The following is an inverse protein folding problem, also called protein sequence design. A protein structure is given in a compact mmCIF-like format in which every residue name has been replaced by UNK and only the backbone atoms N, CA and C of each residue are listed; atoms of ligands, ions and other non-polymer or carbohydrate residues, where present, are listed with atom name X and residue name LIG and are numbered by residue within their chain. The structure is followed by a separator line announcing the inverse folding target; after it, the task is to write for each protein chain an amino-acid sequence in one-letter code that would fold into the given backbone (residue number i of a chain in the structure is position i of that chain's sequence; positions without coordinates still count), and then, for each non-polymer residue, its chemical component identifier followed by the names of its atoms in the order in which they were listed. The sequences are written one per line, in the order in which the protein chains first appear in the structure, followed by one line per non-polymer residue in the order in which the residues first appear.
data_IF_242650113363
#
_entry.id   IF_242650113363
#
_cell.length_a   1.000
_cell.length_b   1.000
_cell.length_c   1.000
_cell.angle_alpha   90.00
_cell.angle_beta   90.00
_cell.angle_gamma   90.00
#
_symmetry.space_group_name_H-M   'P 1'
#
loop_
_entity.id
_entity.type
_entity.pdbx_description
1 polymer ?
#
# COMPACT_ATOMS: atom_id res chain seq x y z
N UNK A 1 -17.54 -5.46 -6.22
CA UNK A 1 -16.60 -4.04 -7.66
C UNK A 1 -15.95 -4.40 -7.73
N UNK A 2 -15.54 -4.17 -9.22
CA UNK A 2 -14.03 -4.26 -9.42
C UNK A 2 -13.20 -2.89 -9.27
N UNK A 3 -12.24 -2.85 -8.66
CA UNK A 3 -11.48 -1.59 -8.61
C UNK A 3 -10.73 -1.16 -9.87
N UNK A 4 -10.08 -1.99 -10.80
CA UNK A 4 -10.18 -1.31 -12.15
C UNK A 4 -11.08 -0.46 -12.98
N UNK A 5 -12.10 -1.23 -12.95
CA UNK A 5 -13.41 -0.65 -13.86
C UNK A 5 -14.35 0.45 -13.29
N UNK A 6 -13.95 -0.01 -11.45
CA UNK A 6 -14.86 1.30 -10.88
C UNK A 6 -13.62 3.03 -11.25
N UNK A 7 -12.31 2.51 -10.94
CA UNK A 7 -11.54 3.65 -11.33
C UNK A 7 -11.71 4.10 -13.18
N UNK A 8 -11.57 3.55 -13.80
CA UNK A 8 -11.90 3.92 -15.17
C UNK A 8 -12.98 4.67 -15.44
N UNK A 9 -14.42 4.55 -14.52
CA UNK A 9 -15.64 5.11 -14.55
C UNK A 9 -15.26 6.88 -13.60
N UNK A 10 -14.40 6.66 -12.81
CA UNK A 10 -14.16 7.99 -11.63
C UNK A 10 -13.06 8.70 -12.61
N UNK A 11 -12.41 8.38 -12.99
CA UNK A 11 -11.07 9.03 -13.26
C UNK A 11 -11.15 9.36 -14.95
N UNK A 12 -11.96 8.13 -15.67
CA UNK A 12 -11.85 8.48 -17.29
C UNK A 12 -10.57 8.06 -17.94
N UNK A 13 -9.60 8.81 -18.85
CA UNK A 13 -8.35 8.36 -19.12
C UNK A 13 -6.88 7.67 -18.02
N UNK A 14 -7.27 6.02 -18.50
CA UNK A 14 -6.27 5.41 -17.52
C UNK A 14 -5.77 4.40 -18.81
N UNK A 15 -5.28 4.89 -20.03
CA UNK A 15 -4.41 3.97 -20.73
C UNK A 15 -3.13 3.35 -20.46
N UNK A 16 -2.34 4.25 -19.82
CA UNK A 16 -1.21 4.25 -19.70
C UNK A 16 -0.59 3.68 -17.82
N UNK A 17 -2.28 3.53 -17.17
CA UNK A 17 -1.77 3.52 -15.94
C UNK A 17 -2.26 1.64 -15.51
N UNK A 18 -1.38 1.52 -14.83
CA UNK A 18 -1.30 0.38 -13.93
C UNK A 18 -2.59 -0.01 -13.09
N UNK A 19 -3.78 -0.19 -13.50
CA UNK A 19 -4.47 -0.34 -12.10
C UNK A 19 -5.21 -1.64 -11.07
N UNK A 20 -4.86 -2.34 -10.47
CA UNK A 20 -5.80 -3.32 -9.79
C UNK A 20 -6.97 -3.98 -10.10
N UNK A 21 -6.78 -4.69 -11.28
CA UNK A 21 -8.07 -5.95 -11.56
C UNK A 21 -8.24 -6.76 -10.70
N UNK A 22 -9.21 -6.18 -9.90
CA UNK A 22 -9.76 -7.15 -8.55
C UNK A 22 -10.71 -6.68 -8.20
N UNK A 23 -11.77 -7.90 -7.90
CA UNK A 23 -12.98 -7.61 -7.26
C UNK A 23 -13.06 -7.72 -5.49
N UNK A 24 -13.59 -6.70 -5.13
CA UNK A 24 -13.83 -6.80 -3.95
C UNK A 24 -15.19 -6.28 -2.91
N UNK A 25 -15.36 -6.88 -2.19
CA UNK A 25 -16.77 -6.10 -1.19
C UNK A 25 -15.82 -4.47 -0.70
N UNK A 26 -16.18 -3.46 -1.15
CA UNK A 26 -15.19 -2.66 -0.10
C UNK A 26 -15.14 -2.69 1.19
N UNK A 27 -16.63 -2.68 2.07
CA UNK A 27 -17.01 -3.04 3.06
C UNK A 27 -16.23 -3.58 4.11
N UNK A 28 -15.66 -4.70 3.67
CA UNK A 28 -14.41 -5.83 4.19
C UNK A 28 -13.31 -5.28 4.16
N UNK A 29 -12.96 -4.32 3.75
CA UNK A 29 -11.37 -3.31 3.98
C UNK A 29 -11.21 -2.76 4.98
N UNK A 30 -10.35 -3.13 6.18
CA UNK A 30 -10.35 -2.21 7.02
C UNK A 30 -8.78 -1.70 7.15
N UNK A 31 -7.99 -2.41 6.21
CA UNK A 31 -6.67 -1.91 6.01
C UNK A 31 -6.10 -1.59 5.17
N UNK A 32 -5.29 -0.64 4.56
CA UNK A 32 -4.58 -0.62 2.99
C UNK A 32 -3.12 -0.26 2.96
N UNK A 33 -2.66 -1.50 2.44
CA UNK A 33 -1.31 -1.10 2.26
C UNK A 33 -0.58 -0.42 1.50
N UNK A 34 -0.16 0.69 1.14
CA UNK A 34 0.57 1.76 0.30
C UNK A 34 1.73 1.24 0.08
N UNK A 35 2.08 -0.02 -1.31
CA UNK A 35 3.24 0.24 -1.85
C UNK A 35 4.32 1.34 -2.76
N UNK A 36 5.40 0.98 -3.30
CA UNK A 36 5.77 2.47 -3.99
C UNK A 36 5.25 2.19 -5.43
N UNK A 37 5.99 1.21 -5.95
CA UNK A 37 5.44 1.84 -7.69
C UNK A 37 4.69 -0.11 -8.22
N UNK A 38 3.77 0.29 -9.19
CA UNK A 38 3.91 -0.69 -9.86
C UNK A 38 5.17 -1.22 -10.75
N UNK A 39 5.27 -2.64 -10.79
CA UNK A 39 6.15 -3.22 -11.87
C UNK A 39 6.47 -3.02 -12.83
N UNK A 40 7.59 -3.22 -13.63
CA UNK A 40 7.79 -3.26 -15.16
C UNK A 40 6.60 -4.37 -16.08
N UNK A 41 6.59 -5.78 -15.54
CA UNK A 41 6.31 -6.69 -15.73
C UNK A 41 4.64 -6.99 -15.05
N UNK A 42 3.12 -6.59 -15.84
CA UNK A 42 1.99 -6.96 -14.73
C UNK A 42 1.77 -7.63 -13.87
N UNK A 43 2.36 -8.70 -14.26
CA UNK A 43 2.30 -10.12 -14.00
C UNK A 43 3.03 -10.20 -12.50
N UNK A 44 3.82 -9.84 -12.30
CA UNK A 44 4.75 -9.18 -10.91
C UNK A 44 4.03 -8.47 -10.35
N UNK A 45 3.09 -7.81 -10.24
CA UNK A 45 2.24 -7.19 -9.30
C UNK A 45 1.24 -8.47 -8.67
N UNK A 46 0.84 -7.44 -7.75
CA UNK A 46 0.28 -8.07 -6.20
C UNK A 46 -0.93 -8.76 -6.94
N UNK A 47 -1.76 -8.22 -7.86
CA UNK A 47 -3.22 -9.12 -8.20
C UNK A 47 -2.81 -9.99 -10.07
N UNK A 48 -1.47 -10.09 -10.08
CA UNK A 48 -0.96 -10.19 -11.45
C UNK A 48 -1.02 -12.45 -11.10
N UNK A 49 -0.14 -12.93 -10.86
CA UNK A 49 0.45 -14.45 -10.88
C UNK A 49 -0.07 -14.58 -9.66
N UNK A 50 0.07 -15.89 -9.06
CA UNK A 50 0.12 -15.92 -7.92
C UNK A 50 1.53 -16.33 -6.98
N UNK A 51 2.59 -16.51 -8.02
CA UNK A 51 3.94 -16.36 -7.60
C UNK A 51 4.59 -15.43 -7.89
N UNK A 52 3.77 -14.61 -8.20
CA UNK A 52 4.66 -12.47 -8.51
C UNK A 52 5.61 -12.34 -8.25
N UNK A 53 6.50 -11.24 -8.20
CA UNK A 53 7.69 -10.84 -7.69
C UNK A 53 6.88 -10.58 -6.60
N UNK A 54 6.47 -9.35 -6.64
CA UNK A 54 5.89 -8.75 -5.19
C UNK A 54 4.74 -9.90 -3.98
N UNK A 55 4.60 -10.86 -4.44
CA UNK A 55 3.62 -11.73 -3.53
C UNK A 55 5.58 -12.38 -3.22
N UNK A 56 6.33 -12.99 -3.97
CA UNK A 56 7.39 -13.28 -3.40
C UNK A 56 7.93 -13.21 -2.01
N UNK A 57 7.81 -11.67 -1.92
CA UNK A 57 8.27 -11.01 -0.60
C UNK A 57 7.52 -10.65 0.28
N UNK A 58 5.86 -10.58 -0.05
CA UNK A 58 5.13 -10.46 0.87
C UNK A 58 4.53 -11.42 2.08
N UNK A 59 4.51 -12.33 1.23
CA UNK A 59 4.03 -13.54 1.55
C UNK A 59 5.16 -14.05 2.80
N UNK A 60 6.26 -14.02 2.86
CA UNK A 60 6.94 -14.51 3.88
C UNK A 60 7.05 -13.21 5.20
N UNK A 61 6.58 -11.89 4.74
CA UNK A 61 6.61 -11.20 5.84
C UNK A 61 4.82 -11.37 6.78
N UNK A 62 4.27 -11.31 5.72
CA UNK A 62 3.19 -11.68 6.72
C UNK A 62 2.84 -13.00 7.50
N UNK A 63 3.75 -14.22 6.61
CA UNK A 63 3.70 -15.34 7.83
C UNK A 63 4.91 -15.32 8.90
N UNK A 64 5.79 -14.08 8.86
CA UNK A 64 6.92 -13.24 10.08
C UNK A 64 5.97 -12.84 10.73
N UNK A 65 4.83 -12.16 10.11
CA UNK A 65 3.97 -11.64 11.44
C UNK A 65 2.94 -12.03 12.23
N UNK A 66 2.86 -13.88 12.16
CA UNK A 66 1.91 -14.55 12.22
C UNK A 66 0.97 -14.83 11.57
N UNK A 67 0.64 -14.21 10.45
CA UNK A 67 -0.13 -14.11 9.83
C UNK A 67 -0.17 -15.38 8.08
N UNK A 68 -0.63 -16.69 8.91
CA UNK A 68 -0.80 -17.61 7.33
C UNK A 68 -1.69 -17.13 6.56
N UNK A 69 -0.99 -16.64 5.72
CA UNK A 69 -1.58 -16.34 4.03
C UNK A 69 -0.75 -17.43 2.61
N UNK A 70 -0.88 -17.74 1.50
CA UNK A 70 -0.65 -18.49 0.38
C UNK A 70 -0.70 -17.91 -0.52
N UNK A 71 -2.43 -17.22 -0.83
CA UNK A 71 -1.98 -15.83 -1.96
C UNK A 71 -2.44 -14.93 -1.68
N UNK A 72 -2.66 -13.62 -2.38
CA UNK A 72 -3.23 -12.42 -1.99
C UNK A 72 -5.05 -11.99 -1.98
N UNK A 73 -5.23 -13.29 -2.68
CA UNK A 73 -7.22 -13.32 -2.08
C UNK A 73 -7.28 -13.60 -0.51
N UNK A 74 -6.07 -14.40 0.41
CA UNK A 74 -5.98 -14.55 1.72
C UNK A 74 -5.61 -13.60 2.70
N UNK A 75 -4.95 -12.72 2.17
CA UNK A 75 -4.87 -11.08 2.47
C UNK A 75 -6.20 -10.32 2.64
N UNK A 76 -6.72 -10.32 1.07
CA UNK A 76 -7.76 -9.82 1.05
C UNK A 76 -8.88 -10.04 2.14
N UNK A 77 -8.85 -11.40 2.62
CA UNK A 77 -9.87 -12.34 2.72
C UNK A 77 -9.99 -12.11 4.27
N UNK A 78 -8.82 -11.30 4.67
CA UNK A 78 -8.53 -10.75 6.30
C UNK A 78 -8.79 -8.79 6.65
N UNK A 79 -9.42 -8.52 5.38
CA UNK A 79 -10.01 -7.22 5.11
C UNK A 79 -8.78 -6.41 5.35
N UNK A 80 -7.63 -6.87 4.03
CA UNK A 80 -6.68 -6.07 4.19
C UNK A 80 -6.37 -5.72 2.62
N UNK A 81 -5.97 -4.50 2.04
CA UNK A 81 -5.86 -4.38 0.51
C UNK A 81 -4.28 -3.96 0.06
N UNK A 82 -3.96 -4.44 -1.20
CA UNK A 82 -2.24 -3.67 -1.41
C UNK A 82 -2.47 -2.91 -2.44
N UNK A 83 -2.13 -1.69 -2.54
CA UNK A 83 -1.85 -1.04 -3.90
C UNK A 83 -0.50 -0.43 -4.00
N UNK A 84 -0.09 -0.06 -5.09
CA UNK A 84 0.94 1.00 -5.52
C UNK A 84 0.73 2.42 -5.45
N UNK A 85 1.69 3.37 -5.15
CA UNK A 85 1.44 4.76 -5.01
C UNK A 85 1.25 5.20 -6.21
N UNK A 86 2.41 4.40 -6.77
CA UNK A 86 2.52 5.00 -8.44
C UNK A 86 2.53 4.09 -9.46
N UNK A 87 1.53 4.41 -10.33
CA UNK A 87 0.31 3.68 -11.27
C UNK A 87 1.31 3.55 -12.08
N UNK A 88 2.42 3.86 -12.83
CA UNK A 88 3.43 3.54 -13.76
C UNK A 88 4.40 3.31 -13.58
N UNK A 89 4.98 2.05 -14.16
CA UNK A 89 6.08 1.57 -14.06
C UNK A 89 7.24 2.55 -14.07
N UNK A 90 8.50 2.82 -13.50
CA UNK A 90 9.93 3.57 -13.66
C UNK A 90 10.78 3.51 -14.41
N UNK A 91 11.12 4.36 -15.06
CA UNK A 91 11.88 4.56 -16.54
C UNK A 91 12.98 4.14 -15.97
N UNK A 92 13.52 4.77 -14.71
CA UNK A 92 14.78 5.16 -14.19
C UNK A 92 14.98 4.38 -12.78
N UNK A 93 16.30 4.38 -12.53
CA UNK A 93 16.67 3.94 -10.93
C UNK A 93 15.79 4.51 -9.84
N UNK A 94 15.29 5.57 -10.02
CA UNK A 94 14.32 6.37 -8.92
C UNK A 94 13.32 6.71 -9.43
N UNK A 95 12.11 6.65 -8.64
CA UNK A 95 10.81 7.11 -8.83
C UNK A 95 10.50 8.51 -9.24
N UNK A 96 10.51 9.19 -10.45
CA UNK A 96 10.35 10.65 -10.29
C UNK A 96 9.41 11.46 -9.50
N UNK A 97 9.39 12.74 -9.44
CA UNK A 97 8.24 13.59 -8.54
C UNK A 97 6.95 13.62 -9.71
N UNK A 98 6.95 13.88 -10.92
CA UNK A 98 5.75 13.99 -11.92
C UNK A 98 5.09 12.48 -12.12
N UNK A 99 6.18 11.32 -11.87
CA UNK A 99 5.35 9.66 -11.46
C UNK A 99 4.32 9.91 -10.65
N UNK A 100 4.96 10.47 -9.66
CA UNK A 100 4.06 10.14 -8.44
C UNK A 100 2.46 11.23 -8.47
N UNK A 101 3.11 12.43 -8.96
CA UNK A 101 1.83 13.78 -8.96
C UNK A 101 0.99 13.05 -10.07
N UNK A 102 1.21 12.50 -11.29
CA UNK A 102 0.61 12.15 -12.17
C UNK A 102 -0.37 10.63 -11.25
N UNK A 103 0.00 10.12 -10.85
CA UNK A 103 -0.67 9.08 -10.20
C UNK A 103 -1.62 9.16 -8.94
N UNK A 104 -1.56 10.53 -8.38
CA UNK A 104 -2.14 10.80 -6.94
C UNK A 104 -3.80 11.09 -7.25
N UNK A 105 -4.18 11.37 -8.42
CA UNK A 105 -5.36 11.33 -8.60
C UNK A 105 -6.39 10.09 -8.69
N UNK A 106 -5.66 9.28 -8.84
CA UNK A 106 -6.14 7.93 -9.17
C UNK A 106 -6.05 7.20 -7.34
N UNK A 107 -4.41 7.11 -7.30
CA UNK A 107 -5.03 6.49 -5.72
C UNK A 107 -5.85 7.56 -4.38
N UNK A 108 -5.94 8.16 -4.80
CA UNK A 108 -6.71 9.52 -3.74
C UNK A 108 -8.24 9.05 -4.42
N UNK A 109 -8.68 8.70 -5.34
CA UNK A 109 -10.28 8.31 -5.55
C UNK A 109 -10.19 6.62 -5.06
N UNK A 110 -8.85 6.04 -5.33
CA UNK A 110 -8.63 4.35 -4.91
C UNK A 110 -9.17 4.29 -3.30
N UNK A 111 -8.55 5.36 -2.67
CA UNK A 111 -8.38 5.00 -1.11
C UNK A 111 -9.66 5.19 -0.40
N UNK A 112 -10.74 6.32 -1.17
CA UNK A 112 -12.33 6.66 -1.09
C UNK A 112 -13.01 5.67 -1.20
N UNK A 113 -12.40 4.71 -1.88
CA UNK A 113 -13.70 3.11 -2.17
C UNK A 113 -13.69 2.63 -1.14
N UNK A 114 -12.77 2.99 0.28
CA UNK A 114 -12.73 1.66 1.31
C UNK A 114 -13.88 2.50 2.15
N UNK A 115 -14.78 2.28 2.67
CA UNK A 115 -15.44 3.13 3.93
C UNK A 115 -14.62 3.03 5.15
N UNK A 116 -14.51 1.70 5.20
CA UNK A 116 -14.38 1.08 6.60
C UNK A 116 -13.25 0.86 6.88
N UNK A 117 -11.94 1.90 6.08
CA UNK A 117 -10.58 1.98 6.54
C UNK A 117 -10.34 2.57 7.97
N UNK A 118 -9.69 2.08 8.90
CA UNK A 118 -9.20 1.96 10.28
C UNK A 118 -7.18 2.03 10.00
N UNK A 119 -6.97 1.89 9.22
CA UNK A 119 -5.01 1.50 9.43
C UNK A 119 -4.84 1.93 7.28
N UNK A 120 -3.95 2.52 7.68
CA UNK A 120 -3.19 2.38 6.11
C UNK A 120 -2.00 2.29 6.55
N UNK A 121 -0.84 1.49 5.86
CA UNK A 121 0.60 1.49 5.68
C UNK A 121 0.67 2.05 4.56
N UNK A 122 2.30 2.51 4.90
CA UNK A 122 2.81 2.87 3.92
C UNK A 122 4.57 2.69 3.47
N UNK A 123 4.40 1.56 3.02
CA UNK A 123 5.42 0.39 2.68
C UNK A 123 6.85 1.31 1.37
N UNK A 124 7.49 2.09 2.28
CA UNK A 124 8.78 2.90 1.65
C UNK A 124 8.55 4.64 1.78
N UNK A 125 8.96 5.09 0.95
CA UNK A 125 9.80 6.61 1.35
C UNK A 125 8.78 7.15 -0.26
N UNK A 126 8.58 6.48 -1.06
CA UNK A 126 7.86 6.88 -1.51
C UNK A 126 6.43 7.08 -1.80
N UNK A 127 5.57 5.81 -0.85
CA UNK A 127 4.60 5.52 -0.66
C UNK A 127 4.21 6.88 0.26
N UNK A 128 5.18 6.90 1.41
CA UNK A 128 5.03 8.10 2.36
C UNK A 128 5.41 9.56 1.83
N UNK A 129 5.93 9.74 0.96
CA UNK A 129 5.58 11.05 -0.16
C UNK A 129 4.57 11.12 -1.33
N UNK A 130 4.05 10.38 -1.60
CA UNK A 130 2.67 10.23 -2.16
C UNK A 130 1.33 10.51 -1.11
N UNK A 131 1.18 9.75 0.12
CA UNK A 131 0.44 10.31 0.85
C UNK A 131 -0.03 11.51 1.25
N UNK A 132 2.01 11.64 1.80
CA UNK A 132 1.93 13.26 2.13
C UNK A 132 1.86 14.27 1.21
N UNK A 133 1.65 14.14 -0.22
CA UNK A 133 0.86 14.96 -1.61
C UNK A 133 -0.41 14.98 -1.09
N UNK A 134 -1.26 13.61 -1.20
CA UNK A 134 -2.64 13.67 -1.12
C UNK A 134 -2.88 14.91 0.44
N UNK A 135 -2.20 14.26 1.84
CA UNK A 135 -2.94 14.94 2.82
C UNK A 135 -2.79 16.73 3.08
N UNK A 136 -1.78 17.19 1.76
CA UNK A 136 -1.15 18.40 2.10
C UNK A 136 -2.35 18.92 1.22
N UNK A 137 -2.55 18.45 -0.32
CA UNK A 137 -4.13 18.69 -0.93
C UNK A 137 -5.23 19.46 -0.08
N UNK A 138 -5.67 18.24 0.63
CA UNK A 138 -6.95 18.42 1.52
C UNK A 138 -6.80 18.77 2.80
N UNK A 139 -5.79 18.74 3.87
CA UNK A 139 -5.48 19.43 5.07
C UNK A 139 -3.96 20.78 5.27
N UNK A 140 -3.55 20.94 4.19
CA UNK A 140 -2.50 21.97 4.18
C UNK A 140 -1.51 21.52 5.27
N UNK A 141 -1.60 20.10 5.04
CA UNK A 141 -0.21 19.43 6.17
C UNK A 141 0.14 18.16 6.13
N UNK A 142 1.38 18.12 5.99
CA UNK A 142 2.16 16.69 5.88
C UNK A 142 1.29 15.55 7.03
N UNK A 143 1.08 14.50 7.02
CA UNK A 143 0.09 13.82 7.58
C UNK A 143 1.11 12.90 8.33
N UNK A 144 2.20 12.43 7.45
CA UNK A 144 3.60 11.99 8.15
C UNK A 144 5.00 13.00 8.38
N UNK A 145 5.60 13.50 10.01
CA UNK A 145 6.60 13.84 9.60
C UNK A 145 7.58 13.61 8.78
N UNK A 146 8.44 14.20 8.50
CA UNK A 146 9.52 14.27 7.59
C UNK A 146 11.34 13.83 8.55
N UNK A 147 11.02 12.84 8.86
CA UNK A 147 12.00 12.17 9.77
C UNK A 147 11.92 10.67 9.57
N UNK A 148 12.84 9.95 10.06
CA UNK A 148 12.94 8.58 9.66
C UNK A 148 12.42 7.40 9.74
N UNK A 149 12.12 6.78 9.05
CA UNK A 149 11.40 5.49 8.77
C UNK A 149 11.28 4.97 10.32
N UNK A 150 12.32 4.39 11.07
CA UNK A 150 12.47 4.04 12.14
C UNK A 150 12.33 4.86 13.55
N UNK A 151 12.01 6.05 13.18
CA UNK A 151 11.56 7.00 14.35
C UNK A 151 9.98 7.05 14.09
N UNK A 152 9.34 6.53 12.80
CA UNK A 152 7.87 7.15 12.51
C UNK A 152 7.59 5.98 13.35
N UNK A 153 7.87 4.57 13.32
CA UNK A 153 7.15 3.41 13.54
C UNK A 153 6.92 3.44 14.98
N UNK A 154 7.17 4.20 16.00
CA UNK A 154 7.04 4.44 17.22
C UNK A 154 6.39 5.49 17.64
N UNK A 155 5.85 6.38 16.61
CA UNK A 155 5.15 7.26 16.80
C UNK A 155 3.40 7.11 16.47
N UNK A 156 2.69 7.56 17.52
CA UNK A 156 1.00 7.46 16.99
C UNK A 156 0.94 8.61 15.83
N UNK A 157 0.45 8.48 14.61
CA UNK A 157 0.03 9.33 13.77
C UNK A 157 -1.31 9.06 12.93
N UNK A 158 -2.56 9.62 13.66
CA UNK A 158 -3.35 10.01 12.78
C UNK A 158 -4.04 10.65 12.09
N UNK A 159 -4.33 10.46 10.88
CA UNK A 159 -5.10 11.37 9.47
C UNK A 159 -6.24 11.13 9.74
N UNK A 160 -7.24 12.07 9.86
CA UNK A 160 -8.48 11.78 9.49
C UNK A 160 -9.37 10.40 9.95
N UNK A 161 -8.95 10.19 11.20
CA UNK A 161 -9.35 9.51 12.26
C UNK A 161 -8.54 7.62 12.18
N UNK A 162 -8.04 7.97 11.00
CA UNK A 162 -7.63 7.27 10.37
C UNK A 162 -6.33 6.75 10.96
N UNK A 163 -5.54 5.21 11.69
CA UNK A 163 -3.96 5.51 11.72
C UNK A 163 -3.18 4.66 10.75
N UNK A 164 -1.89 5.67 10.67
CA UNK A 164 -1.26 6.11 9.92
C UNK A 164 0.08 5.32 10.28
N UNK A 165 0.66 3.90 9.30
CA UNK A 165 1.95 3.38 9.47
C UNK A 165 2.83 3.12 8.96
N UNK A 166 3.67 4.44 9.06
CA UNK A 166 4.80 3.76 8.62
C UNK A 166 5.88 3.00 8.26
N UNK A 167 6.62 2.24 7.48
CA UNK A 167 7.06 1.18 7.46
C UNK A 167 8.34 1.24 6.02
N UNK A 168 9.03 -0.24 6.01
CA UNK A 168 9.58 0.03 4.86
C UNK A 168 9.09 -0.63 3.75
N UNK A 169 9.63 -0.68 2.55
CA UNK A 169 9.42 -1.38 1.49
C UNK A 169 9.20 -2.69 1.44
N UNK A 170 8.18 -3.12 0.85
CA UNK A 170 8.15 -4.74 1.48
C UNK A 170 8.54 -5.44 -0.51
N UNK A 171 8.32 -4.74 -1.38
CA UNK A 171 8.94 -5.92 -2.65
C UNK A 171 10.57 -5.37 -3.09
N UNK A 172 10.73 -6.03 -3.99
CA UNK A 172 12.35 -6.18 -4.40
C UNK A 172 13.11 -7.42 -3.35
N UNK A 173 13.75 -8.02 -4.25
CA UNK A 173 14.74 -9.14 -3.14
C UNK A 173 15.57 -8.32 -2.50
N UNK A 174 16.24 -7.26 -1.87
CA UNK A 174 17.09 -7.26 -0.98
C UNK A 174 16.17 -6.89 0.49
N UNK A 175 14.70 -6.87 0.82
CA UNK A 175 14.03 -6.84 1.78
C UNK A 175 14.62 -8.28 2.34
N UNK A 176 14.50 -9.45 1.25
CA UNK A 176 14.72 -10.43 1.86
C UNK A 176 16.09 -10.77 2.46
N UNK A 177 17.22 -9.86 2.13
CA UNK A 177 18.85 -9.47 2.37
C UNK A 177 18.79 -8.91 3.73
N UNK A 178 18.24 -7.99 3.64
CA UNK A 178 18.23 -6.83 5.02
C UNK A 178 16.96 -7.13 5.86
N UNK A 179 17.37 -8.46 6.96
CA UNK A 179 16.83 -8.48 7.98
C UNK A 179 16.38 -7.93 8.65
N UNK A 180 17.44 -6.86 9.33
CA UNK A 180 16.53 -5.97 10.18
C UNK A 180 15.41 -5.02 9.56
N UNK A 181 15.23 -4.80 8.26
CA UNK A 181 14.36 -3.99 7.71
C UNK A 181 12.90 -5.17 7.71
N UNK A 182 13.05 -6.32 7.27
CA UNK A 182 12.19 -7.36 6.59
C UNK A 182 11.57 -7.39 8.04
N UNK A 183 12.26 -7.67 9.20
CA UNK A 183 11.52 -8.00 10.68
C UNK A 183 10.91 -6.95 11.06
N UNK A 184 11.47 -5.65 11.00
CA UNK A 184 10.59 -4.08 11.50
C UNK A 184 9.12 -4.11 10.78
N UNK A 185 9.41 -4.75 9.38
CA UNK A 185 8.23 -4.31 8.26
C UNK A 185 6.82 -5.36 8.62
N UNK A 186 7.50 -6.80 9.26
CA UNK A 186 6.57 -7.68 9.65
C UNK A 186 6.11 -7.54 11.19
N UNK A 187 6.41 -6.87 11.91
CA UNK A 187 6.62 -6.42 13.01
C UNK A 187 5.42 -5.25 12.76
N UNK A 188 5.32 -4.31 12.17
CA UNK A 188 4.32 -3.19 11.39
C UNK A 188 3.39 -3.84 11.15
N UNK A 189 3.43 -4.99 10.06
CA UNK A 189 2.59 -5.75 9.49
C UNK A 189 1.38 -6.16 10.82
N UNK A 190 2.20 -6.93 11.64
CA UNK A 190 1.53 -7.53 12.91
C UNK A 190 0.60 -6.54 13.84
N UNK A 191 1.28 -5.20 14.16
CA UNK A 191 0.53 -4.23 14.28
C UNK A 191 -0.31 -3.67 13.97
N UNK A 192 -0.60 -3.76 12.68
CA UNK A 192 -1.63 -3.54 11.61
C UNK A 192 -2.90 -4.13 12.01
N UNK A 193 -2.40 -5.87 11.65
CA UNK A 193 -3.31 -6.57 11.95
C UNK A 193 -4.36 -6.36 13.38
N UNK A 194 -3.32 -6.53 14.48
CA UNK A 194 -3.96 -6.36 15.63
C UNK A 194 -5.12 -4.93 15.99
N UNK A 195 -4.68 -4.02 15.05
CA UNK A 195 -5.29 -2.53 15.19
C UNK A 195 -6.78 -3.10 14.80
N UNK A 196 -7.13 -3.87 13.51
CA UNK A 196 -8.02 -4.12 12.67
C UNK A 196 -8.80 -4.94 13.58
N UNK A 197 -8.31 -5.92 14.25
CA UNK A 197 -8.78 -7.29 15.13
C UNK A 197 -9.31 -6.75 16.01
N UNK A 198 -8.69 -5.72 16.82
CA UNK A 198 -9.52 -5.35 18.57
C UNK A 198 -10.78 -4.46 18.43
N UNK A 199 -10.97 -3.99 17.19
CA UNK A 199 -11.95 -3.10 16.59
C UNK A 199 -13.53 -3.94 16.20
N UNK A 200 -13.69 -4.69 16.37
CA UNK A 200 -14.47 -5.82 16.69
C UNK A 200 -15.22 -5.78 17.86
#
# INVERSE_FOLDING_TARGET
MNIKSELQQLCGDTQNLRLNDVNIEPETIQAIMINEVVPSCPEDDFYGKPDSAYMSTTIPMFRKAGIEVGLVQDILNRGIYITNAVKTPKSEYAVSKESIENSLPYLGKELALFPNVKVIMLMGDVAKKAFNMISKKTTKKNAVPSISTYKLRNTEIIYKGIRIIPSYIMTGQNILIEKSKFEMASEDIETMYRLIKDSD
#
